data_IF_484788805879
#
_entry.id   IF_484788805879
#
_cell.length_a   1.000
_cell.length_b   1.000
_cell.length_c   1.000
_cell.angle_alpha   90.00
_cell.angle_beta   90.00
_cell.angle_gamma   90.00
#
_symmetry.space_group_name_H-M   'P 1'
#
loop_
_entity.id
_entity.type
_entity.pdbx_description
1 polymer ?
#
# COMPACT_ATOMS: atom_id res chain seq x y z
N UNK A 1 16.76 1.17 -6.76
CA UNK A 1 17.08 1.22 -5.67
C UNK A 1 16.01 1.77 -4.60
N UNK A 2 15.89 2.90 -5.35
CA UNK A 2 14.66 3.48 -4.16
C UNK A 2 12.86 2.77 -3.90
N UNK A 3 12.90 2.45 -4.64
CA UNK A 3 11.17 1.80 -5.45
C UNK A 3 10.92 0.55 -4.86
N UNK A 4 12.19 -0.39 -4.56
CA UNK A 4 11.94 -1.61 -4.15
C UNK A 4 11.74 -1.21 -2.35
N UNK A 5 12.50 -0.30 -1.60
CA UNK A 5 12.54 0.18 -0.37
C UNK A 5 11.07 0.59 -0.09
N UNK A 6 10.68 1.09 -1.20
CA UNK A 6 9.12 1.64 -0.87
C UNK A 6 7.92 0.72 -0.88
N UNK A 7 8.18 -0.44 -1.78
CA UNK A 7 7.37 -1.24 -1.46
C UNK A 7 7.43 -2.29 -0.14
N UNK A 8 8.72 -2.61 0.14
CA UNK A 8 9.00 -3.55 1.10
C UNK A 8 8.67 -2.70 2.48
N UNK A 9 8.96 -1.47 2.60
CA UNK A 9 8.25 -0.72 3.97
C UNK A 9 6.74 -0.84 3.79
N UNK A 10 6.05 -0.80 2.59
CA UNK A 10 4.70 -0.85 2.34
C UNK A 10 3.85 -1.97 2.85
N UNK A 11 4.86 -3.52 2.93
CA UNK A 11 4.10 -4.60 3.07
C UNK A 11 4.65 -4.23 4.68
N UNK A 12 5.73 -4.24 4.54
CA UNK A 12 6.44 -3.97 6.69
C UNK A 12 4.92 -3.34 7.20
N UNK A 13 4.73 -2.45 6.64
CA UNK A 13 3.83 -1.05 7.51
C UNK A 13 2.80 -2.01 7.57
N UNK A 14 1.68 -2.24 6.54
CA UNK A 14 0.90 -2.83 6.72
C UNK A 14 0.60 -3.95 7.11
N UNK A 15 1.52 -5.04 7.40
CA UNK A 15 1.58 -6.20 8.29
C UNK A 15 1.70 -5.83 9.45
N UNK A 16 2.72 -4.45 9.76
CA UNK A 16 2.42 -4.67 11.52
C UNK A 16 0.79 -3.83 12.22
N UNK A 17 0.66 -2.97 11.07
CA UNK A 17 -0.44 -2.12 11.60
C UNK A 17 -1.58 -3.37 11.30
N UNK A 18 -2.15 -4.59 10.85
CA UNK A 18 -2.88 -5.39 10.97
C UNK A 18 -2.47 -6.03 12.16
N UNK A 19 -1.38 -6.51 12.17
CA UNK A 19 -0.63 -7.20 13.48
C UNK A 19 -1.00 -6.81 15.04
N UNK A 20 -1.15 -5.66 14.93
CA UNK A 20 -1.24 -4.77 15.91
C UNK A 20 -2.49 -4.31 16.19
N UNK A 21 -3.39 -3.89 15.07
CA UNK A 21 -4.67 -3.41 15.14
C UNK A 21 -5.74 -4.50 15.86
N UNK A 22 -6.38 -4.08 16.61
CA UNK A 22 -7.95 -4.76 16.86
C UNK A 22 -8.73 -5.58 15.83
N UNK A 23 -9.04 -6.87 15.34
CA UNK A 23 -9.95 -6.82 14.06
C UNK A 23 -11.16 -5.81 13.92
N UNK A 24 -11.94 -5.39 15.14
CA UNK A 24 -13.37 -4.49 14.81
C UNK A 24 -12.14 -3.02 13.83
N UNK A 25 -11.25 -2.54 14.47
CA UNK A 25 -10.63 -1.57 13.83
C UNK A 25 -9.68 -1.74 12.81
N UNK A 26 -9.50 -2.99 12.28
CA UNK A 26 -8.47 -3.62 11.15
C UNK A 26 -8.97 -2.74 9.75
N UNK A 27 -10.43 -2.61 9.51
CA UNK A 27 -11.23 -2.37 8.48
C UNK A 27 -10.88 -0.72 8.15
N UNK A 28 -11.10 0.03 9.28
CA UNK A 28 -10.92 1.25 9.09
C UNK A 28 -9.51 1.69 9.06
N UNK A 29 -8.73 1.09 9.47
CA UNK A 29 -6.61 1.14 9.72
C UNK A 29 -6.30 0.87 8.16
N UNK A 30 -7.17 0.02 7.22
CA UNK A 30 -6.91 -0.36 6.36
C UNK A 30 -7.16 0.71 5.29
N UNK A 31 -8.54 1.67 5.84
CA UNK A 31 -8.50 2.58 4.84
C UNK A 31 -7.51 3.86 4.82
N UNK A 32 -7.40 4.15 6.30
CA UNK A 32 -6.25 5.06 6.61
C UNK A 32 -4.89 4.63 5.84
N UNK A 33 -4.36 3.24 5.98
CA UNK A 33 -3.34 2.81 5.14
C UNK A 33 -3.33 2.89 3.39
N UNK A 34 -4.70 2.89 3.27
CA UNK A 34 -4.73 2.94 2.05
C UNK A 34 -4.50 4.37 1.28
N UNK A 35 -5.43 4.96 2.00
CA UNK A 35 -5.63 6.43 1.56
C UNK A 35 -3.96 7.44 1.57
N UNK A 36 -3.24 7.06 2.96
CA UNK A 36 -1.71 7.47 3.17
C UNK A 36 -0.96 6.65 1.99
N UNK A 37 -0.87 5.42 2.20
CA UNK A 37 -0.07 4.73 0.88
C UNK A 37 -0.23 5.23 -0.39
N UNK A 38 -1.62 5.86 -0.83
CA UNK A 38 -1.73 6.37 -1.92
C UNK A 38 -1.40 7.51 -2.46
N UNK A 39 -0.94 8.27 -1.78
CA UNK A 39 -0.53 9.46 -1.38
C UNK A 39 1.19 9.70 -1.61
N UNK A 40 1.88 8.43 -0.80
CA UNK A 40 2.85 7.89 -0.91
C UNK A 40 3.36 7.37 -2.05
N UNK A 41 2.79 6.62 -2.84
CA UNK A 41 2.60 6.90 -4.08
C UNK A 41 2.64 7.34 -5.05
N UNK A 42 1.64 8.70 -4.75
CA UNK A 42 1.58 9.63 -5.69
C UNK A 42 2.77 10.47 -5.52
N UNK A 43 3.30 10.69 -4.31
CA UNK A 43 4.52 11.71 -4.69
C UNK A 43 5.73 10.96 -4.81
N UNK A 44 5.95 9.38 -4.67
CA UNK A 44 7.56 8.90 -5.59
C UNK A 44 7.04 8.98 -7.13
N UNK A 45 6.01 9.20 -7.83
CA UNK A 45 5.82 8.88 -9.16
C UNK A 45 6.20 10.38 -9.55
N UNK A 46 5.75 11.57 -8.78
CA UNK A 46 5.80 12.65 -9.09
C UNK A 46 7.34 13.19 -9.17
N UNK A 47 8.31 12.57 -7.98
CA UNK A 47 9.84 12.56 -8.24
C UNK A 47 10.37 11.64 -9.18
N UNK A 48 9.96 10.99 -9.66
CA UNK A 48 9.94 9.68 -10.79
C UNK A 48 10.20 10.41 -11.68
N UNK A 49 8.69 10.79 -12.18
CA UNK A 49 8.57 12.35 -13.58
C UNK A 49 9.43 13.05 -13.53
N UNK A 50 10.03 13.45 -12.22
CA UNK A 50 10.58 14.95 -12.62
C UNK A 50 11.60 13.89 -12.93
N UNK A 51 12.32 12.76 -12.86
CA UNK A 51 13.58 12.13 -13.46
C UNK A 51 13.77 12.11 -15.48
N UNK A 52 12.88 12.45 -15.52
CA UNK A 52 12.54 12.28 -16.88
C UNK A 52 11.95 11.24 -17.84
N UNK A 53 11.35 10.13 -16.84
CA UNK A 53 10.98 8.69 -16.97
C UNK A 53 9.26 8.58 -17.25
N UNK A 54 9.40 8.03 -18.25
CA UNK A 54 7.89 7.56 -19.73
C UNK A 54 7.07 7.13 -18.34
N UNK A 55 6.21 8.58 -18.06
CA UNK A 55 4.95 8.01 -16.93
C UNK A 55 4.28 6.62 -17.73
N UNK A 56 3.96 6.21 -18.06
CA UNK A 56 3.15 5.07 -18.93
C UNK A 56 4.15 3.80 -18.43
N UNK A 57 5.54 3.51 -18.38
CA UNK A 57 5.97 2.66 -17.69
C UNK A 57 6.29 2.73 -15.95
N UNK A 58 6.41 4.07 -15.53
CA UNK A 58 6.02 4.15 -14.39
C UNK A 58 4.42 4.09 -13.41
N UNK A 59 3.45 4.18 -14.02
CA UNK A 59 2.49 4.11 -13.81
C UNK A 59 2.36 2.67 -13.11
N UNK A 60 2.50 1.84 -13.87
CA UNK A 60 2.47 0.03 -13.82
C UNK A 60 2.90 -0.34 -13.10
N UNK A 61 4.14 0.00 -12.67
CA UNK A 61 5.31 0.17 -11.47
C UNK A 61 4.74 0.82 -10.51
N UNK A 62 4.19 2.03 -10.54
CA UNK A 62 3.09 2.53 -8.87
C UNK A 62 2.03 1.34 -8.57
N UNK A 63 0.95 1.04 -9.87
CA UNK A 63 0.48 -0.04 -9.69
C UNK A 63 0.32 -0.93 -8.69
N UNK A 64 1.43 -1.64 -9.12
CA UNK A 64 2.08 -2.75 -8.46
C UNK A 64 2.68 -3.08 -7.04
N UNK A 65 3.39 -1.29 -6.66
CA UNK A 65 3.12 -0.51 -5.84
C UNK A 65 2.85 -0.16 -4.49
N UNK A 66 1.44 -0.03 -5.30
CA UNK A 66 0.10 0.50 -4.07
C UNK A 66 -0.78 -0.99 -4.29
N UNK A 67 -1.13 -1.80 -5.37
CA UNK A 67 -1.75 -2.58 -5.48
C UNK A 67 -1.47 -4.12 -4.45
N UNK A 68 -0.22 -4.19 -4.83
CA UNK A 68 0.06 -5.75 -3.62
C UNK A 68 0.10 -5.11 -2.16
N UNK A 69 0.79 -4.26 -1.47
CA UNK A 69 0.31 -4.19 -0.07
C UNK A 69 -0.86 -3.68 0.24
N UNK A 70 -1.75 -2.96 -0.74
CA UNK A 70 -2.96 -2.60 -0.23
C UNK A 70 -3.82 -3.86 -0.55
N UNK A 71 -3.59 -4.30 -1.41
CA UNK A 71 -4.66 -5.47 -2.18
C UNK A 71 -4.20 -7.01 -0.74
N UNK A 72 -3.12 -7.26 -0.59
CA UNK A 72 -2.84 -8.22 0.67
C UNK A 72 -3.29 -7.93 1.87
N UNK A 73 -3.36 -6.43 2.11
CA UNK A 73 -3.90 -5.98 3.51
C UNK A 73 -5.78 -6.16 3.74
N UNK A 74 -6.43 -5.88 2.32
CA UNK A 74 -7.53 -6.34 2.38
C UNK A 74 -7.87 -7.85 2.04
N UNK A 75 -6.80 -8.30 1.57
CA UNK A 75 -7.51 -9.80 1.51
C UNK A 75 -7.39 -10.67 2.95
N UNK A 76 -6.56 -10.35 3.69
CA UNK A 76 -6.42 -10.01 5.34
C UNK A 76 -8.11 -9.91 5.73
N UNK A 77 -8.24 -8.58 5.62
CA UNK A 77 -9.09 -8.13 6.65
C UNK A 77 -10.42 -8.99 6.11
N UNK A 78 -11.00 -9.18 4.82
CA UNK A 78 -11.97 -9.60 4.17
C UNK A 78 -12.01 -11.38 3.92
N UNK A 79 -10.89 -12.41 4.68
CA UNK A 79 -11.10 -13.16 5.19
C UNK A 79 -11.45 -13.74 6.21
N UNK A 80 -10.90 -12.69 6.88
CA UNK A 80 -11.60 -13.41 8.66
C UNK A 80 -12.68 -12.85 8.79
N UNK A 81 -13.73 -14.02 8.32
CA UNK A 81 -15.00 -13.83 8.98
C UNK A 81 -15.29 -13.63 9.95
N UNK A 82 -16.11 -12.99 10.09
CA UNK A 82 -17.15 -12.62 10.83
C UNK A 82 -17.57 -13.56 12.11
N UNK A 83 -16.24 -13.89 12.85
CA UNK A 83 -17.69 -15.24 13.73
C UNK A 83 -18.64 -14.43 14.58
N UNK A 84 -19.99 -14.38 14.17
CA UNK A 84 -20.51 -13.44 15.02
C UNK A 84 -21.10 -14.66 15.81
#
# INVERSE_FOLDING_TARGET
>A
MRTMLIVVVGVVVVLVLLWRCPKPRQHTAMWIFSLAWLAICAWNLSVGLSHGYALGEELLVHALLYGVPVGLGWWRVCREPSSI
#
